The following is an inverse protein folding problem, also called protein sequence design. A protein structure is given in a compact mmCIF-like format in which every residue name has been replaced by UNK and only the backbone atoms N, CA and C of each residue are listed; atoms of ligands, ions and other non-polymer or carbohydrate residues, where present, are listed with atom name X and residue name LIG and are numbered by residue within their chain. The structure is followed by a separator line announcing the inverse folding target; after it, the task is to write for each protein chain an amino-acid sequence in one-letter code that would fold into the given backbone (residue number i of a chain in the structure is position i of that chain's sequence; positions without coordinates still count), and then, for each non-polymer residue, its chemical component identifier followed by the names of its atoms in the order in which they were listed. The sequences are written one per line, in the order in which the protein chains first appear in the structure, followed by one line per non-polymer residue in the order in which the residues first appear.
data_IF_342990991710
#
_entry.id   IF_342990991710
#
_cell.length_a   1.000
_cell.length_b   1.000
_cell.length_c   1.000
_cell.angle_alpha   90.00
_cell.angle_beta   90.00
_cell.angle_gamma   90.00
#
_symmetry.space_group_name_H-M   'P 1'
#
loop_
_entity.id
_entity.type
_entity.pdbx_description
1 polymer ?
#
# COMPACT_ATOMS: atom_id res chain seq x y z
N UNK A 1 50.64 69.98 -32.31
CA UNK A 1 50.33 71.31 -30.97
C UNK A 1 50.19 70.49 -29.91
N UNK A 2 51.16 70.52 -28.80
CA UNK A 2 51.01 71.27 -27.99
C UNK A 2 50.32 69.80 -27.17
N UNK A 3 51.21 69.69 -26.04
CA UNK A 3 51.53 69.70 -24.71
C UNK A 3 50.51 70.31 -23.94
N UNK A 4 50.96 70.15 -22.12
CA UNK A 4 51.82 69.46 -21.36
C UNK A 4 50.97 70.13 -19.79
N UNK A 5 51.76 69.51 -18.97
CA UNK A 5 51.97 70.02 -17.33
C UNK A 5 50.57 70.03 -16.65
N UNK A 6 50.68 70.49 -15.17
CA UNK A 6 51.66 70.28 -14.27
C UNK A 6 51.49 69.95 -13.36
N UNK A 7 52.77 69.22 -12.27
CA UNK A 7 52.86 68.72 -11.08
C UNK A 7 52.41 69.70 -9.98
N UNK A 8 52.00 69.41 -8.61
CA UNK A 8 52.72 69.99 -7.37
C UNK A 8 51.88 69.31 -6.27
N UNK A 9 52.47 68.34 -5.64
CA UNK A 9 53.86 68.14 -4.52
C UNK A 9 53.09 68.59 -3.04
N UNK A 10 53.68 68.48 -2.33
CA UNK A 10 53.69 68.63 -0.44
C UNK A 10 52.60 68.19 0.43
N UNK A 11 52.60 67.37 1.60
CA UNK A 11 53.25 67.19 2.79
C UNK A 11 52.13 67.14 3.26
N UNK A 12 52.19 66.75 4.96
CA UNK A 12 53.22 66.39 5.85
C UNK A 12 52.84 65.05 7.11
N UNK A 13 53.58 64.04 7.33
CA UNK A 13 53.84 63.63 8.30
C UNK A 13 52.71 63.82 9.78
N UNK A 14 52.22 63.03 10.09
CA UNK A 14 52.10 62.49 11.87
C UNK A 14 51.78 61.71 12.19
N UNK A 15 52.72 60.97 13.18
CA UNK A 15 52.75 59.72 13.56
C UNK A 15 51.23 59.52 15.08
N UNK A 16 50.83 58.18 14.83
CA UNK A 16 50.69 57.40 15.99
C UNK A 16 51.25 56.32 16.02
N UNK A 17 51.57 55.52 16.93
CA UNK A 17 52.13 54.60 17.18
C UNK A 17 51.34 53.90 18.35
N UNK A 18 50.52 52.92 18.43
CA UNK A 18 50.26 52.15 19.11
C UNK A 18 49.63 50.50 18.83
N UNK A 19 50.91 49.85 19.32
CA UNK A 19 51.01 48.61 19.66
C UNK A 19 50.20 47.17 19.17
N UNK A 20 50.51 46.42 18.50
CA UNK A 20 50.25 45.16 18.62
C UNK A 20 50.29 44.43 19.57
N UNK A 21 49.18 43.69 19.57
CA UNK A 21 48.95 42.40 20.77
C UNK A 21 48.72 40.84 19.10
N UNK A 22 49.40 39.57 18.81
CA UNK A 22 49.83 38.80 18.47
C UNK A 22 49.34 37.88 19.53
N UNK A 23 47.80 37.50 19.52
CA UNK A 23 47.23 36.59 19.44
C UNK A 23 47.00 35.16 18.56
N UNK A 24 48.08 34.08 18.23
CA UNK A 24 47.94 32.81 17.27
C UNK A 24 46.44 32.36 18.22
N UNK A 25 46.18 32.12 17.17
CA UNK A 25 45.00 30.78 17.05
C UNK A 25 44.99 29.86 15.90
N UNK A 26 45.79 28.53 16.06
CA UNK A 26 45.91 27.43 15.42
C UNK A 26 44.28 27.07 14.48
N UNK A 27 45.14 27.51 13.17
CA UNK A 27 44.46 26.68 11.72
C UNK A 27 43.69 25.10 12.03
N UNK A 28 42.48 25.07 11.94
CA UNK A 28 41.83 23.23 12.05
C UNK A 28 42.04 23.28 10.49
N UNK A 29 42.69 21.58 10.36
CA UNK A 29 42.98 20.90 9.26
C UNK A 29 41.67 20.56 8.47
N UNK A 30 41.50 21.38 7.39
CA UNK A 30 40.69 21.13 6.23
C UNK A 30 40.19 19.48 5.83
N UNK A 31 39.54 18.41 6.56
CA UNK A 31 39.15 17.51 6.83
C UNK A 31 38.05 17.55 6.30
N UNK A 32 37.70 16.81 4.67
CA UNK A 32 36.23 16.56 3.90
C UNK A 32 35.82 16.48 4.60
N UNK A 33 34.59 17.07 5.37
CA UNK A 33 33.31 16.22 5.57
C UNK A 33 31.93 15.44 4.76
N UNK A 34 32.05 14.47 4.00
CA UNK A 34 30.74 14.03 3.42
C UNK A 34 29.24 14.38 4.14
N UNK A 35 28.87 15.54 3.49
CA UNK A 35 27.56 15.94 4.11
C UNK A 35 26.76 14.85 3.63
N UNK A 36 26.57 13.70 4.15
CA UNK A 36 24.78 12.95 3.90
C UNK A 36 23.57 14.13 3.70
N UNK A 37 23.40 13.87 2.54
CA UNK A 37 22.33 14.81 2.57
C UNK A 37 20.94 14.47 4.00
N UNK A 38 21.04 14.56 4.60
CA UNK A 38 19.87 14.19 5.56
C UNK A 38 18.80 15.44 5.61
N UNK A 39 17.58 15.52 5.02
CA UNK A 39 16.29 15.91 4.32
C UNK A 39 16.29 17.32 5.70
N UNK A 40 16.82 16.81 6.91
CA UNK A 40 16.03 17.24 8.25
C UNK A 40 17.18 18.36 8.88
N UNK A 41 18.27 18.95 7.85
CA UNK A 41 19.25 19.76 8.60
C UNK A 41 18.50 21.17 8.98
N UNK A 42 17.71 21.72 8.56
CA UNK A 42 16.85 22.85 8.65
C UNK A 42 15.98 22.54 9.47
N UNK A 43 15.78 21.27 10.42
CA UNK A 43 15.21 21.26 11.79
C UNK A 43 16.03 21.23 12.77
N UNK A 44 15.63 22.44 13.93
CA UNK A 44 16.59 22.50 15.48
C UNK A 44 16.94 21.25 15.82
N UNK A 45 18.13 21.19 16.45
CA UNK A 45 18.54 19.53 17.12
C UNK A 45 18.00 18.99 17.79
N UNK A 46 17.19 20.28 19.12
CA UNK A 46 16.21 20.04 19.67
C UNK A 46 14.99 19.63 19.74
N UNK A 47 14.31 19.94 18.70
CA UNK A 47 12.99 19.24 18.05
C UNK A 47 13.35 17.91 17.18
N UNK A 48 14.61 17.22 16.82
CA UNK A 48 14.95 15.89 16.69
C UNK A 48 15.45 15.61 17.50
N UNK A 49 15.47 16.02 18.41
CA UNK A 49 16.06 14.97 19.96
C UNK A 49 14.78 14.95 20.07
N UNK A 50 13.43 15.46 19.96
CA UNK A 50 12.14 15.32 20.79
C UNK A 50 11.12 14.37 19.76
N UNK A 51 11.43 14.01 18.68
CA UNK A 51 10.44 13.51 17.51
C UNK A 51 11.67 12.70 16.89
N UNK A 52 12.81 12.77 17.19
CA UNK A 52 13.51 11.32 16.66
C UNK A 52 13.13 9.92 16.87
N UNK A 53 13.32 9.31 16.59
CA UNK A 53 12.75 7.63 16.98
C UNK A 53 14.21 7.17 17.36
N UNK A 54 14.31 7.62 18.65
CA UNK A 54 15.28 7.04 19.11
C UNK A 54 15.08 5.31 19.24
N UNK A 55 16.69 4.71 18.52
CA UNK A 55 16.46 3.33 18.98
C UNK A 55 15.38 3.06 20.39
N UNK A 56 14.50 2.21 20.54
CA UNK A 56 14.35 1.82 21.73
C UNK A 56 15.30 0.95 22.54
N UNK A 57 16.12 1.37 23.85
CA UNK A 57 16.80 0.29 24.00
C UNK A 57 15.81 -0.55 24.92
N UNK A 58 16.12 -1.62 24.83
CA UNK A 58 15.37 -2.35 25.38
C UNK A 58 14.79 -3.05 26.48
N UNK A 59 14.33 -1.60 27.40
CA UNK A 59 13.79 -1.36 28.95
C UNK A 59 13.99 -2.87 29.43
N UNK A 60 14.69 -3.08 30.57
CA UNK A 60 15.36 -4.05 31.29
C UNK A 60 13.49 -4.68 32.38
N UNK A 61 13.76 -5.77 31.89
CA UNK A 61 12.37 -6.57 32.24
C UNK A 61 12.12 -6.37 33.52
N UNK A 62 12.74 -5.69 34.80
CA UNK A 62 12.15 -5.01 36.26
C UNK A 62 11.22 -3.83 35.56
N UNK A 63 11.67 -2.70 34.94
CA UNK A 63 11.29 -1.75 34.64
C UNK A 63 9.81 -1.91 34.12
N UNK A 64 9.47 -2.39 32.76
CA UNK A 64 8.25 -3.26 32.42
C UNK A 64 7.60 -4.13 33.65
N UNK A 65 8.13 -4.86 34.28
CA UNK A 65 7.19 -5.27 35.47
C UNK A 65 6.98 -4.00 36.40
N UNK A 66 8.05 -3.26 36.78
CA UNK A 66 7.03 -1.92 37.59
C UNK A 66 5.87 -1.31 36.94
N UNK A 67 6.45 -1.01 35.41
CA UNK A 67 5.23 0.08 35.10
C UNK A 67 4.16 -1.01 34.59
N UNK A 68 4.15 -2.31 34.50
CA UNK A 68 3.08 -2.99 34.22
C UNK A 68 2.11 -3.27 35.90
N UNK A 69 2.66 -3.26 36.71
CA UNK A 69 2.47 -3.41 38.57
C UNK A 69 1.55 -1.56 38.75
N UNK A 70 2.77 -0.61 38.21
CA UNK A 70 2.03 0.82 38.38
C UNK A 70 0.40 1.15 37.37
N UNK A 71 0.53 0.04 36.37
CA UNK A 71 -0.74 0.73 35.58
C UNK A 71 -1.84 -0.29 36.16
N UNK A 72 -1.49 -1.35 36.53
CA UNK A 72 -2.35 -2.03 37.55
C UNK A 72 -3.09 -1.33 38.68
N UNK A 73 -2.21 -0.61 39.64
CA UNK A 73 -2.65 -0.11 40.48
C UNK A 73 -3.87 1.13 39.73
N UNK A 74 -3.46 2.11 38.73
CA UNK A 74 -3.62 2.76 37.99
C UNK A 74 -5.38 2.07 37.72
N UNK A 75 -5.46 1.26 37.53
CA UNK A 75 -6.91 0.42 36.78
C UNK A 75 -6.56 0.35 35.31
N UNK A 76 -5.31 0.72 34.80
CA UNK A 76 -5.04 0.85 33.10
C UNK A 76 -5.16 -0.59 32.54
N UNK A 77 -4.76 -1.51 33.52
CA UNK A 77 -4.32 -3.15 32.87
C UNK A 77 -5.12 -3.64 31.57
N UNK A 78 -4.51 -3.57 30.70
CA UNK A 78 -4.80 -4.40 29.77
C UNK A 78 -5.41 -5.94 29.56
N UNK A 79 -6.74 -5.68 28.90
CA UNK A 79 -7.71 -6.52 28.76
C UNK A 79 -6.68 -8.30 28.37
N UNK A 80 -5.91 -8.20 27.46
CA UNK A 80 -5.15 -9.37 26.99
C UNK A 80 -4.35 -10.15 28.09
N UNK A 81 -4.07 -9.35 29.05
CA UNK A 81 -3.12 -10.24 30.30
C UNK A 81 -4.03 -10.57 31.45
N UNK A 82 -4.96 -10.24 31.18
CA UNK A 82 -6.16 -10.49 32.10
C UNK A 82 -6.59 -11.94 31.84
N UNK A 83 -6.37 -12.72 30.97
CA UNK A 83 -6.42 -14.21 30.10
C UNK A 83 -5.32 -15.01 30.41
N UNK A 84 -5.08 -15.53 31.82
CA UNK A 84 -4.14 -16.56 31.77
C UNK A 84 -4.96 -17.43 31.86
N UNK A 85 -4.65 -18.61 30.75
CA UNK A 85 -5.13 -19.69 30.96
C UNK A 85 -4.72 -20.48 31.91
N UNK A 86 -5.71 -20.80 32.89
CA UNK A 86 -5.75 -22.05 33.78
C UNK A 86 -5.95 -22.92 33.41
N UNK A 87 -4.54 -23.65 33.05
CA UNK A 87 -4.52 -25.29 33.15
C UNK A 87 -4.22 -25.53 34.64
N UNK A 88 -5.50 -26.90 34.79
CA UNK A 88 -6.01 -27.01 36.16
C UNK A 88 -5.05 -27.76 36.72
N UNK A 89 -4.75 -27.78 37.75
CA UNK A 89 -4.39 -28.30 39.32
C UNK A 89 -5.67 -28.27 40.41
N UNK A 90 -6.93 -29.30 40.75
CA UNK A 90 -7.27 -29.47 41.92
C UNK A 90 -6.17 -30.19 43.03
N UNK A 91 -6.44 -30.50 43.72
CA UNK A 91 -8.08 -30.09 44.83
C UNK A 91 -8.18 -29.08 45.90
N UNK A 92 -9.06 -28.09 46.66
CA UNK A 92 -10.46 -28.64 46.93
C UNK A 92 -10.99 -27.85 47.40
N UNK A 93 -12.71 -27.73 47.46
CA UNK A 93 -13.88 -27.73 48.68
C UNK A 93 -14.77 -25.95 47.59
N UNK A 94 -15.58 -26.39 46.94
CA UNK A 94 -16.82 -25.52 47.81
C UNK A 94 -18.29 -25.97 46.12
N UNK A 95 -19.06 -26.99 46.27
CA UNK A 95 -20.34 -26.83 45.23
C UNK A 95 -21.04 -25.99 45.94
N UNK A 96 -22.17 -25.25 45.19
CA UNK A 96 -23.08 -25.63 44.48
C UNK A 96 -23.57 -25.26 43.40
N UNK A 97 -24.01 -25.80 42.40
CA UNK A 97 -25.27 -26.90 42.18
C UNK A 97 -25.63 -27.31 41.20
N UNK A 98 -26.61 -28.74 41.07
CA UNK A 98 -26.12 -29.16 39.05
C UNK A 98 -27.45 -29.01 38.48
N UNK A 99 -27.22 -28.18 37.73
CA UNK A 99 -27.76 -28.04 36.25
C UNK A 99 -27.03 -27.24 35.21
N UNK A 100 -26.77 -28.32 34.22
CA UNK A 100 -26.75 -27.66 32.63
C UNK A 100 -25.04 -28.40 32.30
N UNK A 101 -24.53 -28.70 32.62
CA UNK A 101 -23.16 -29.46 32.19
C UNK A 101 -23.41 -30.17 30.80
N UNK A 102 -23.81 -30.00 29.95
CA UNK A 102 -23.76 -30.65 28.35
C UNK A 102 -21.72 -30.86 28.19
N UNK A 103 -21.16 -31.91 28.08
CA UNK A 103 -19.50 -31.45 28.35
C UNK A 103 -19.06 -31.17 26.87
N UNK A 104 -18.28 -29.79 26.17
CA UNK A 104 -18.07 -29.38 25.10
C UNK A 104 -17.08 -30.44 24.81
N UNK A 105 -16.10 -31.08 25.14
CA UNK A 105 -15.58 -31.99 25.04
C UNK A 105 -15.62 -32.57 23.12
N UNK A 106 -16.16 -31.99 22.36
CA UNK A 106 -16.12 -31.67 21.16
C UNK A 106 -15.22 -31.38 20.24
N UNK A 107 -13.62 -31.83 20.51
CA UNK A 107 -12.20 -31.61 19.83
C UNK A 107 -13.13 -31.63 18.49
N UNK A 108 -13.00 -30.71 17.36
CA UNK A 108 -13.70 -30.79 15.94
C UNK A 108 -12.72 -32.13 15.42
N UNK A 109 -13.88 -33.13 15.35
CA UNK A 109 -13.48 -33.88 14.29
C UNK A 109 -12.98 -33.58 12.95
N UNK A 110 -12.04 -33.71 12.52
CA UNK A 110 -10.80 -33.60 11.74
C UNK A 110 -11.83 -34.58 10.71
N UNK A 111 -13.02 -34.12 9.79
CA UNK A 111 -13.66 -34.81 8.32
C UNK A 111 -12.67 -35.37 7.66
N UNK A 112 -12.89 -36.07 6.91
CA UNK A 112 -11.67 -36.09 6.07
C UNK A 112 -12.03 -36.10 4.90
N UNK A 113 -10.81 -34.75 4.82
CA UNK A 113 -10.75 -34.06 3.90
C UNK A 113 -11.48 -34.68 2.17
N UNK A 114 -12.61 -34.37 2.10
CA UNK A 114 -13.43 -34.85 1.03
C UNK A 114 -12.41 -34.36 -0.22
N UNK A 115 -11.85 -35.55 -0.64
CA UNK A 115 -10.84 -35.16 -2.28
C UNK A 115 -12.17 -34.70 -3.23
N UNK A 116 -12.40 -33.17 -3.25
CA UNK A 116 -12.91 -32.92 -4.52
C UNK A 116 -12.14 -32.61 -5.81
N UNK A 117 -13.01 -33.42 -6.88
CA UNK A 117 -12.21 -33.22 -7.78
C UNK A 117 -12.14 -32.33 -8.36
N UNK A 118 -10.85 -31.71 -9.53
CA UNK A 118 -11.00 -30.62 -9.81
C UNK A 118 -11.43 -30.72 -11.27
N UNK A 119 -12.82 -29.88 -11.52
CA UNK A 119 -13.64 -29.83 -12.48
C UNK A 119 -13.26 -28.61 -13.52
N UNK A 120 -12.29 -28.61 -13.07
CA UNK A 120 -11.43 -27.26 -14.08
C UNK A 120 -10.98 -25.51 -13.86
N UNK A 121 -10.49 -25.24 -13.95
CA UNK A 121 -9.44 -24.34 -14.15
C UNK A 121 -9.97 -23.12 -13.78
N UNK A 122 -11.55 -22.61 -13.78
CA UNK A 122 -12.27 -21.38 -13.73
C UNK A 122 -13.16 -21.54 -13.56
N UNK A 123 -13.69 -20.75 -12.90
CA UNK A 123 -14.89 -20.08 -11.66
C UNK A 123 -15.69 -19.09 -12.52
N UNK A 124 -16.94 -19.15 -13.18
CA UNK A 124 -17.26 -17.78 -13.55
C UNK A 124 -18.69 -17.73 -12.99
N UNK A 125 -18.88 -16.37 -12.68
CA UNK A 125 -19.87 -16.18 -11.79
C UNK A 125 -20.64 -14.90 -11.61
N UNK A 126 -21.51 -14.14 -12.19
CA UNK A 126 -22.51 -13.16 -12.23
C UNK A 126 -23.29 -12.38 -11.31
N UNK A 127 -23.77 -11.50 -11.50
CA UNK A 127 -24.19 -10.63 -10.00
C UNK A 127 -25.83 -10.84 -11.35
N UNK A 128 -27.11 -10.96 -10.28
CA UNK A 128 -28.14 -10.60 -10.92
C UNK A 128 -28.15 -9.05 -11.23
N UNK A 129 -29.20 -8.58 -12.65
CA UNK A 129 -29.44 -7.47 -12.89
C UNK A 129 -29.63 -6.31 -12.20
N UNK A 130 -28.65 -5.32 -11.90
CA UNK A 130 -28.64 -3.68 -11.45
C UNK A 130 -29.43 -2.73 -12.54
N UNK A 131 -30.18 -1.54 -11.51
CA UNK A 131 -30.17 -0.97 -12.45
C UNK A 131 -29.57 0.42 -12.54
N UNK A 132 -28.40 0.12 -12.99
CA UNK A 132 -27.54 1.21 -12.84
C UNK A 132 -26.70 1.19 -14.59
N UNK A 133 -26.60 1.95 -15.04
CA UNK A 133 -25.79 2.23 -16.45
C UNK A 133 -24.85 1.36 -16.60
N UNK A 134 -24.50 0.48 -17.53
CA UNK A 134 -23.36 -0.42 -18.03
C UNK A 134 -21.94 0.21 -17.53
N UNK A 135 -21.98 1.41 -17.93
CA UNK A 135 -20.87 2.39 -17.79
C UNK A 135 -20.59 2.26 -16.89
N UNK A 136 -21.11 2.84 -15.63
CA UNK A 136 -20.89 3.34 -14.32
C UNK A 136 -20.46 1.63 -14.05
N UNK A 137 -21.20 0.74 -13.80
CA UNK A 137 -20.85 -0.51 -13.56
C UNK A 137 -19.39 -0.57 -13.97
N UNK A 138 -19.24 -0.73 -15.25
CA UNK A 138 -17.57 -0.82 -16.05
C UNK A 138 -16.49 -0.12 -15.47
N UNK A 139 -16.76 1.21 -14.45
CA UNK A 139 -15.49 1.64 -13.59
C UNK A 139 -15.09 0.44 -12.83
N UNK A 140 -16.65 0.04 -11.72
CA UNK A 140 -16.00 -1.18 -10.79
C UNK A 140 -15.06 -2.08 -11.26
N UNK A 141 -15.94 -2.87 -12.41
CA UNK A 141 -15.21 -3.62 -13.04
C UNK A 141 -13.78 -3.51 -13.54
N UNK A 142 -13.49 -2.51 -14.16
CA UNK A 142 -12.11 -2.40 -14.28
C UNK A 142 -11.11 -2.26 -13.18
N UNK A 143 -11.71 -1.31 -11.96
CA UNK A 143 -11.15 -2.03 -10.68
C UNK A 143 -11.01 -2.74 -10.08
N UNK A 144 -11.60 -3.53 -9.86
CA UNK A 144 -11.53 -5.18 -10.15
C UNK A 144 -10.71 -6.25 -10.08
N UNK A 145 -10.61 -6.14 -11.78
CA UNK A 145 -9.66 -7.06 -12.70
C UNK A 145 -8.60 -7.21 -12.46
N UNK A 146 -7.67 -8.35 -12.47
CA UNK A 146 -6.56 -8.46 -12.42
C UNK A 146 -5.96 -7.96 -11.33
N UNK A 147 -6.95 -7.97 -10.24
CA UNK A 147 -6.58 -8.16 -8.61
C UNK A 147 -6.82 -9.73 -7.93
N UNK A 148 -6.09 -9.89 -6.64
CA UNK A 148 -6.17 -10.86 -5.84
C UNK A 148 -7.71 -10.56 -5.26
N UNK A 149 -8.60 -11.50 -5.42
CA UNK A 149 -9.68 -12.02 -4.88
C UNK A 149 -10.31 -10.94 -3.32
N UNK A 150 -9.56 -11.77 -2.31
CA UNK A 150 -9.58 -10.94 -0.83
C UNK A 150 -8.78 -9.61 -1.38
N UNK A 151 -8.22 -8.49 -2.05
CA UNK A 151 -7.98 -7.40 -2.36
C UNK A 151 -9.38 -6.52 -2.91
N UNK A 152 -9.71 -7.85 -4.02
CA UNK A 152 -11.20 -7.16 -4.73
C UNK A 152 -12.02 -6.85 -3.67
N UNK A 153 -12.45 -7.50 -2.89
CA UNK A 153 -13.43 -7.71 -1.37
C UNK A 153 -13.14 -7.02 -0.57
N UNK A 154 -11.54 -6.15 -0.32
CA UNK A 154 -11.49 -5.29 0.60
C UNK A 154 -11.81 -4.15 0.00
N UNK A 155 -11.22 -3.69 -1.35
CA UNK A 155 -11.50 -2.65 -2.22
C UNK A 155 -13.06 -2.39 -2.20
N UNK A 156 -14.03 -3.38 -2.44
CA UNK A 156 -15.05 -2.89 -2.82
C UNK A 156 -15.68 -2.72 -1.16
N UNK A 157 -15.72 -3.19 -0.25
CA UNK A 157 -16.12 -3.23 1.28
C UNK A 157 -15.56 -1.42 1.76
N UNK A 158 -13.89 -0.67 1.18
CA UNK A 158 -14.65 0.13 1.52
C UNK A 158 -14.70 1.12 0.40
N UNK A 159 -15.36 0.71 -0.79
CA UNK A 159 -15.97 1.79 -1.59
C UNK A 159 -17.61 2.80 -1.13
N UNK A 160 -17.07 3.73 -1.76
CA UNK A 160 -18.42 4.71 -1.34
C UNK A 160 -19.56 4.17 -2.58
N UNK A 161 -19.30 3.75 -3.53
CA UNK A 161 -20.17 3.60 -4.37
C UNK A 161 -21.42 2.38 -4.46
N UNK A 162 -22.91 2.82 -4.71
CA UNK A 162 -23.71 2.04 -3.99
C UNK A 162 -23.88 0.31 -4.86
N UNK A 163 -23.26 0.02 -5.85
CA UNK A 163 -22.65 -0.79 -6.31
C UNK A 163 -22.10 -1.90 -5.31
N UNK A 164 -20.85 -1.27 -4.63
CA UNK A 164 -19.77 -1.92 -3.94
C UNK A 164 -20.59 -2.87 -3.39
N UNK A 165 -21.17 -2.80 -2.18
CA UNK A 165 -21.63 -4.08 -1.61
C UNK A 165 -22.41 -5.04 -1.82
N UNK A 166 -22.97 -4.68 -3.48
CA UNK A 166 -23.28 -6.34 -3.66
C UNK A 166 -22.60 -6.91 -4.60
N UNK A 167 -21.70 -6.21 -5.01
CA UNK A 167 -20.66 -6.75 -5.83
C UNK A 167 -19.46 -7.71 -4.92
N UNK A 168 -19.16 -7.08 -3.19
CA UNK A 168 -18.56 -7.41 -2.47
C UNK A 168 -19.37 -8.67 -1.84
N UNK A 169 -20.32 -8.69 -2.29
CA UNK A 169 -21.37 -9.87 -1.12
C UNK A 169 -20.93 -11.11 -2.75
N UNK A 170 -21.32 -11.01 -4.21
CA UNK A 170 -21.08 -11.43 -4.91
C UNK A 170 -19.64 -12.21 -5.05
N UNK A 171 -18.58 -11.62 -4.71
CA UNK A 171 -17.04 -11.58 -4.78
C UNK A 171 -16.99 -12.84 -3.84
N UNK A 172 -17.12 -12.46 -2.52
CA UNK A 172 -16.97 -14.04 -1.64
C UNK A 172 -17.61 -15.05 -2.13
N UNK A 173 -19.00 -14.92 -2.23
CA UNK A 173 -19.92 -16.29 -3.12
C UNK A 173 -19.23 -16.76 -3.90
N UNK A 174 -18.78 -16.14 -4.94
CA UNK A 174 -17.72 -16.66 -6.21
C UNK A 174 -16.47 -17.32 -5.14
N UNK A 175 -15.92 -16.79 -4.14
CA UNK A 175 -14.70 -17.53 -4.10
C UNK A 175 -14.88 -18.57 -3.15
N UNK A 176 -16.26 -18.65 -2.46
CA UNK A 176 -16.34 -19.70 -1.97
C UNK A 176 -17.51 -20.86 -2.82
N UNK A 177 -17.72 -20.45 -4.21
CA UNK A 177 -18.42 -21.64 -5.29
C UNK A 177 -17.28 -22.04 -5.40
N UNK A 178 -16.21 -21.15 -6.29
CA UNK A 178 -14.60 -21.41 -6.90
C UNK A 178 -13.61 -22.87 -5.67
N UNK A 179 -13.63 -22.75 -4.45
CA UNK A 179 -13.20 -23.46 -3.70
C UNK A 179 -13.85 -24.71 -3.45
N UNK A 180 -15.58 -24.88 -3.25
CA UNK A 180 -16.20 -25.90 -2.74
C UNK A 180 -16.55 -26.82 -4.52
N UNK A 181 -16.92 -26.17 -5.03
CA UNK A 181 -17.11 -26.84 -6.56
C UNK A 181 -16.78 -27.03 -7.60
N UNK A 182 -15.74 -26.35 -7.12
CA UNK A 182 -14.34 -26.54 -8.13
C UNK A 182 -12.86 -27.10 -8.07
N UNK A 183 -12.67 -26.41 -6.67
CA UNK A 183 -11.40 -27.55 -6.07
C UNK A 183 -10.04 -26.65 -5.81
N UNK A 184 -10.73 -25.18 -6.67
CA UNK A 184 -9.64 -23.99 -6.70
C UNK A 184 -9.18 -23.62 -5.38
N UNK A 185 -7.75 -22.74 -5.11
CA UNK A 185 -7.05 -22.95 -3.88
C UNK A 185 -7.86 -21.69 -3.88
N UNK A 186 -8.55 -21.46 -2.32
CA UNK A 186 -8.91 -19.82 -2.28
C UNK A 186 -7.92 -18.58 -1.95
N UNK A 187 -6.80 -18.91 -1.42
CA UNK A 187 -6.11 -17.75 -1.47
C UNK A 187 -5.03 -17.39 -2.44
N UNK A 188 -5.00 -18.15 -3.44
CA UNK A 188 -4.08 -17.70 -5.24
C UNK A 188 -4.77 -17.25 -6.21
N UNK A 189 -6.23 -17.21 -5.89
CA UNK A 189 -7.78 -16.83 -6.65
C UNK A 189 -7.73 -15.21 -6.92
N UNK A 190 -7.44 -15.12 -8.45
CA UNK A 190 -7.23 -13.82 -9.03
C UNK A 190 -8.32 -13.78 -9.99
N UNK A 191 -9.24 -12.13 -9.75
CA UNK A 191 -10.08 -11.59 -10.76
C UNK A 191 -9.09 -11.86 -12.26
N UNK A 192 -9.45 -12.81 -13.00
CA UNK A 192 -8.84 -12.86 -14.30
C UNK A 192 -9.52 -11.96 -15.00
N UNK A 193 -10.70 -11.97 -15.24
CA UNK A 193 -11.73 -10.97 -15.56
C UNK A 193 -12.78 -10.77 -15.52
N UNK A 194 -13.05 -9.62 -15.76
CA UNK A 194 -14.60 -8.81 -15.43
C UNK A 194 -15.15 -7.76 -16.86
N UNK A 195 -16.25 -8.54 -16.88
CA UNK A 195 -16.93 -7.80 -17.91
C UNK A 195 -18.71 -7.19 -17.29
N UNK A 196 -18.97 -6.13 -18.46
CA UNK A 196 -20.53 -6.11 -17.88
C UNK A 196 -21.34 -5.91 -19.21
N UNK A 197 -22.00 -6.77 -18.78
CA UNK A 197 -23.27 -6.98 -20.29
C UNK A 197 -24.47 -6.13 -19.58
N UNK A 198 -25.15 -5.54 -20.77
CA UNK A 198 -26.31 -4.27 -21.25
C UNK A 198 -27.55 -5.46 -20.66
N UNK A 199 -28.67 -5.11 -19.70
CA UNK A 199 -29.52 -6.11 -19.27
C UNK A 199 -30.95 -6.18 -20.38
N UNK A 200 -31.19 -7.12 -20.68
CA UNK A 200 -32.18 -7.34 -21.94
C UNK A 200 -33.07 -5.90 -22.55
N UNK A 201 -33.41 -5.40 -21.37
CA UNK A 201 -34.88 -4.74 -21.48
C UNK A 201 -34.63 -3.42 -20.78
N UNK A 202 -34.59 -2.29 -21.64
CA UNK A 202 -34.05 -1.28 -21.02
C UNK A 202 -35.82 -0.23 -20.81
N UNK A 203 -36.11 0.49 -20.23
CA UNK A 203 -37.25 0.72 -19.68
C UNK A 203 -37.02 2.79 -19.99
N UNK A 204 -37.87 2.81 -21.49
CA UNK A 204 -37.89 4.12 -22.10
C UNK A 204 -39.02 5.18 -21.75
N UNK A 205 -39.09 5.99 -21.23
CA UNK A 205 -39.63 7.20 -20.75
C UNK A 205 -39.62 8.43 -21.64
N UNK A 206 -40.84 9.01 -22.19
CA UNK A 206 -41.21 10.14 -23.02
C UNK A 206 -40.42 11.22 -22.31
N UNK A 207 -39.47 12.43 -22.57
CA UNK A 207 -39.04 13.53 -22.10
C UNK A 207 -39.04 14.67 -23.04
N UNK A 208 -40.47 15.33 -22.78
CA UNK A 208 -41.33 16.25 -23.55
C UNK A 208 -39.88 17.44 -23.58
N UNK A 209 -39.53 18.25 -24.29
CA UNK A 209 -38.88 19.12 -24.32
C UNK A 209 -39.61 20.43 -24.60
N UNK A 210 -38.74 21.94 -24.94
CA UNK A 210 -39.90 23.11 -25.36
C UNK A 210 -40.14 23.07 -26.78
N UNK A 211 -40.62 23.60 -27.48
CA UNK A 211 -41.14 23.81 -28.98
C UNK A 211 -41.83 22.47 -29.42
N UNK A 212 -42.44 21.67 -28.93
CA UNK A 212 -42.80 20.37 -29.05
C UNK A 212 -41.82 19.48 -29.51
N UNK A 213 -40.66 19.43 -29.34
CA UNK A 213 -39.19 18.60 -29.32
C UNK A 213 -39.41 17.58 -27.95
N UNK A 214 -39.16 15.83 -28.38
CA UNK A 214 -39.36 15.12 -27.58
C UNK A 214 -37.99 14.32 -27.32
N UNK A 215 -37.52 13.60 -26.13
CA UNK A 215 -36.80 12.65 -25.91
C UNK A 215 -37.20 11.56 -25.60
N UNK A 216 -36.36 10.33 -25.83
CA UNK A 216 -36.57 9.33 -25.27
C UNK A 216 -35.71 8.99 -23.82
N UNK A 217 -35.72 9.47 -22.68
CA UNK A 217 -35.02 8.80 -21.31
C UNK A 217 -35.06 7.22 -21.25
N UNK A 218 -33.94 6.72 -21.10
CA UNK A 218 -33.84 5.36 -21.09
C UNK A 218 -33.24 4.94 -19.62
N UNK A 219 -33.75 4.22 -18.78
CA UNK A 219 -33.45 3.38 -17.84
C UNK A 219 -32.61 2.59 -18.11
N UNK A 220 -30.89 2.58 -17.77
CA UNK A 220 -30.33 1.35 -17.87
C UNK A 220 -30.64 0.32 -17.11
N UNK A 221 -30.33 -0.53 -17.48
CA UNK A 221 -30.05 -2.20 -16.89
C UNK A 221 -28.31 -2.81 -17.12
N UNK A 222 -27.88 -3.17 -16.36
CA UNK A 222 -26.77 -3.94 -16.53
C UNK A 222 -26.36 -5.35 -15.25
N UNK A 223 -25.52 -6.12 -16.07
CA UNK A 223 -24.83 -7.16 -15.04
C UNK A 223 -23.82 -7.08 -15.05
N UNK A 224 -22.74 -7.40 -13.98
CA UNK A 224 -21.32 -7.61 -14.18
C UNK A 224 -21.16 -9.10 -13.62
N UNK A 225 -20.40 -9.68 -14.93
CA UNK A 225 -19.15 -11.29 -14.71
C UNK A 225 -18.57 -11.36 -14.59
N UNK A 226 -17.92 -11.98 -13.33
CA UNK A 226 -16.67 -12.53 -13.30
C UNK A 226 -16.08 -13.39 -13.93
N UNK A 227 -14.75 -13.81 -14.11
CA UNK A 227 -13.87 -14.91 -14.64
C UNK A 227 -13.17 -15.12 -12.98
N UNK A 228 -12.82 -15.86 -12.16
CA UNK A 228 -11.80 -16.41 -11.03
C UNK A 228 -11.15 -17.26 -11.63
N UNK A 229 -9.73 -17.55 -11.76
CA UNK A 229 -8.64 -18.26 -11.85
C UNK A 229 -7.69 -18.80 -10.65
N UNK A 230 -6.99 -19.11 -10.62
CA UNK A 230 -5.60 -19.61 -10.18
C UNK A 230 -4.74 -18.61 -10.68
N UNK A 231 -4.01 -17.97 -9.73
CA UNK A 231 -3.25 -16.60 -10.10
C UNK A 231 -1.74 -16.38 -9.55
N UNK A 232 -1.51 -15.81 -10.25
CA UNK A 232 0.21 -15.50 -9.26
C UNK A 232 -0.12 -14.47 -8.49
N UNK A 233 0.55 -14.43 -7.09
CA UNK A 233 0.11 -13.34 -6.11
C UNK A 233 0.69 -11.95 -6.60
N UNK A 234 0.11 -10.66 -6.26
CA UNK A 234 0.82 -9.35 -6.75
C UNK A 234 2.03 -9.27 -7.02
N UNK A 235 3.20 -9.89 -5.27
CA UNK A 235 4.55 -9.84 -5.07
C UNK A 235 4.97 -10.59 -6.02
N UNK A 236 4.73 -11.69 -6.14
CA UNK A 236 4.93 -12.61 -7.43
C UNK A 236 5.09 -11.73 -9.09
N UNK A 237 4.02 -11.36 -9.55
CA UNK A 237 3.55 -10.33 -10.54
C UNK A 237 4.77 -9.25 -10.31
N UNK A 238 5.20 -8.36 -9.59
CA UNK A 238 5.57 -7.30 -9.62
C UNK A 238 7.41 -8.11 -9.57
N UNK A 239 7.53 -9.03 -9.06
CA UNK A 239 8.57 -9.80 -9.06
C UNK A 239 9.29 -9.93 -10.31
N UNK A 240 8.14 -10.73 -11.57
CA UNK A 240 8.18 -11.27 -12.43
C UNK A 240 8.61 -9.91 -13.70
N UNK A 241 7.65 -8.45 -13.19
CA UNK A 241 7.52 -7.13 -13.91
C UNK A 241 9.28 -6.93 -13.59
N UNK A 242 9.67 -6.95 -12.12
CA UNK A 242 11.25 -6.23 -11.74
C UNK A 242 12.16 -7.27 -12.41
N UNK A 243 11.82 -8.56 -12.58
CA UNK A 243 12.85 -9.46 -13.24
C UNK A 243 13.23 -9.17 -14.75
N UNK A 244 11.68 -8.63 -15.71
CA UNK A 244 11.69 -8.04 -16.78
C UNK A 244 12.38 -6.81 -17.37
N UNK A 245 11.80 -6.01 -16.18
CA UNK A 245 12.68 -4.84 -16.11
C UNK A 245 14.36 -4.59 -16.86
N UNK A 246 14.62 -5.83 -15.32
CA UNK A 246 16.03 -5.78 -14.66
C UNK A 246 16.80 -6.69 -16.10
N UNK A 247 16.16 -7.56 -16.77
CA UNK A 247 16.76 -8.30 -18.40
C UNK A 247 17.09 -6.99 -19.21
N UNK A 248 15.73 -6.00 -19.15
CA UNK A 248 15.89 -5.41 -20.69
C UNK A 248 16.66 -4.39 -20.38
N UNK A 249 17.24 -4.25 -19.07
CA UNK A 249 18.42 -2.65 -19.02
C UNK A 249 19.85 -3.95 -19.40
N UNK A 250 20.01 -3.17 -20.67
CA UNK A 250 21.06 -3.47 -20.82
C UNK A 250 22.77 -2.89 -20.55
N UNK A 251 22.35 -1.84 -19.70
CA UNK A 251 23.74 -0.93 -19.28
C UNK A 251 22.99 -0.12 -18.00
N UNK A 252 24.01 -0.20 -16.86
CA UNK A 252 23.47 1.26 -15.88
C UNK A 252 23.79 2.44 -16.60
N UNK A 253 22.95 3.36 -17.28
CA UNK A 253 22.88 4.62 -17.95
C UNK A 253 24.28 5.38 -18.18
N UNK A 254 25.16 5.21 -16.94
CA UNK A 254 26.55 5.63 -16.97
C UNK A 254 27.79 5.21 -17.72
N UNK A 255 27.31 4.13 -18.24
CA UNK A 255 28.36 3.62 -19.30
C UNK A 255 28.15 3.71 -20.80
N UNK A 256 29.36 4.34 -22.00
CA UNK A 256 29.20 3.89 -22.74
C UNK A 256 28.92 3.35 -23.90
N UNK A 257 27.65 3.11 -24.29
CA UNK A 257 26.61 1.44 -24.76
C UNK A 257 27.30 1.16 -26.59
N UNK A 258 27.82 0.24 -26.71
CA UNK A 258 27.66 0.08 -28.04
C UNK A 258 26.43 -0.28 -29.00
N UNK A 259 25.71 0.80 -29.15
CA UNK A 259 24.57 0.94 -29.83
C UNK A 259 24.63 0.61 -31.60
N UNK A 260 24.07 -0.29 -32.05
CA UNK A 260 24.33 -0.23 -33.49
C UNK A 260 23.51 0.84 -34.19
N UNK A 261 24.59 1.38 -35.26
CA UNK A 261 23.94 2.45 -36.08
C UNK A 261 22.85 2.31 -37.25
N UNK A 262 21.49 2.93 -36.47
CA UNK A 262 20.30 2.74 -37.47
C UNK A 262 20.36 3.40 -39.06
N UNK A 263 19.99 2.76 -39.51
CA UNK A 263 20.87 3.25 -41.12
C UNK A 263 22.03 3.97 -41.44
N UNK A 264 22.85 3.12 -41.66
CA UNK A 264 24.25 3.22 -41.97
C UNK A 264 23.65 3.67 -43.28
N UNK A 265 24.58 5.13 -44.38
CA UNK A 265 25.12 5.16 -44.88
C UNK A 265 25.63 4.41 -46.17
N UNK A 266 25.41 4.60 -47.03
CA UNK A 266 26.50 3.26 -48.53
C UNK A 266 27.56 3.40 -48.12
N UNK A 267 27.93 4.75 -48.06
CA UNK A 267 29.54 5.47 -48.00
C UNK A 267 29.96 4.96 -46.81
N UNK A 268 31.59 4.77 -46.56
CA UNK A 268 32.04 4.82 -45.61
C UNK A 268 31.92 6.69 -44.43
N UNK A 269 31.41 6.27 -43.54
CA UNK A 269 31.52 7.38 -42.24
C UNK A 269 32.20 6.82 -41.33
N UNK A 270 33.14 7.56 -40.84
CA UNK A 270 33.98 7.43 -39.06
C UNK A 270 32.56 7.92 -38.52
#
# INVERSE_FOLDING_TARGET
MMQSRLKVLASSHFSRRVQWQLFHSPAKPVGARYYAINPFNWVPDKVKEKFGMKMREAESEEEVAAAKKEAEQRGESSIFETVTVTEPEGPESSTPSPDMAKPLDASPKEEPAVQIERKGDSHKYSTAVFKISHRKLNMIGRQISGKPINHAILQMQFSEKRASTRIMNMLATARDHAVRYKGLDGQRLVVAESWVSKGKHNRKRLEPKGRGHVGVQVHPQAKLSVVLKEGRTLEEQKAKEKAFKLKRIVSAAVTREDKPIRNPGAMWAW
#
